data_IF_531703710021
#
_entry.id   IF_531703710021
#
_cell.length_a   1.000
_cell.length_b   1.000
_cell.length_c   1.000
_cell.angle_alpha   90.00
_cell.angle_beta   90.00
_cell.angle_gamma   90.00
#
_symmetry.space_group_name_H-M   'P 1'
#
loop_
_entity.id
_entity.type
_entity.pdbx_description
1 polymer ?
#
# COMPACT_ATOMS: atom_id res chain seq x y z
N UNK A 1 2.97 -0.22 31.80
CA UNK A 1 1.23 -0.48 31.36
C UNK A 1 2.07 -1.35 30.29
N UNK A 2 0.97 -2.78 29.58
CA UNK A 2 0.96 -2.95 28.32
C UNK A 2 -0.25 -2.87 27.43
N UNK A 3 0.24 -2.00 26.11
CA UNK A 3 -0.58 -1.53 25.22
C UNK A 3 -1.14 -2.67 24.54
N UNK A 4 -2.40 -2.42 24.30
CA UNK A 4 -3.26 -3.32 23.59
C UNK A 4 -3.08 -3.93 22.34
N UNK A 5 -3.02 -5.31 21.91
CA UNK A 5 -2.67 -5.86 20.70
C UNK A 5 -3.39 -4.86 19.67
N UNK A 6 -2.96 -4.76 18.78
CA UNK A 6 -3.38 -4.44 17.28
C UNK A 6 -5.00 -4.63 16.85
N UNK A 7 -5.88 -4.33 17.09
CA UNK A 7 -6.88 -5.17 16.37
C UNK A 7 -7.08 -5.74 14.99
N UNK A 8 -7.07 -6.83 14.42
CA UNK A 8 -6.69 -7.20 13.00
C UNK A 8 -8.27 -7.16 12.94
N UNK A 9 -8.28 -6.09 11.56
CA UNK A 9 -9.76 -5.79 10.70
C UNK A 9 -9.33 -6.45 9.49
N UNK A 10 -10.51 -7.15 9.54
CA UNK A 10 -10.11 -8.04 8.26
C UNK A 10 -10.32 -7.47 6.74
N UNK A 11 -10.47 -6.11 6.51
CA UNK A 11 -10.79 -5.19 5.10
C UNK A 11 -8.84 -4.79 5.19
N UNK A 12 -8.03 -4.89 6.29
CA UNK A 12 -6.57 -4.32 6.59
C UNK A 12 -5.67 -5.33 6.82
N UNK A 13 -5.08 -5.43 5.72
CA UNK A 13 -4.41 -6.89 5.97
C UNK A 13 -2.94 -6.83 6.53
N UNK A 14 -2.71 -5.88 6.89
CA UNK A 14 -1.42 -5.06 7.65
C UNK A 14 -1.69 -5.57 9.04
N UNK A 15 -2.87 -4.64 9.39
CA UNK A 15 -3.33 -5.15 10.70
C UNK A 15 -3.16 -6.48 11.53
N UNK A 16 -3.30 -7.57 10.50
CA UNK A 16 -3.24 -8.73 10.84
C UNK A 16 -1.90 -9.04 11.15
N UNK A 17 -0.96 -8.90 10.03
CA UNK A 17 0.56 -9.16 10.26
C UNK A 17 1.03 -8.25 11.71
N UNK A 18 0.37 -6.96 11.99
CA UNK A 18 0.87 -6.54 12.94
C UNK A 18 0.18 -6.65 14.81
N UNK A 19 -0.68 -7.76 14.57
CA UNK A 19 -1.06 -8.37 15.34
C UNK A 19 -0.19 -9.45 15.72
N UNK A 20 0.12 -10.29 14.60
CA UNK A 20 1.04 -11.47 14.87
C UNK A 20 2.19 -10.93 15.43
N UNK A 21 2.91 -9.97 14.87
CA UNK A 21 4.43 -9.81 15.38
C UNK A 21 4.29 -9.04 17.29
N UNK A 22 2.99 -8.04 16.93
CA UNK A 22 2.66 -8.21 18.66
C UNK A 22 2.68 -8.87 19.61
N UNK A 23 2.00 -10.05 19.43
CA UNK A 23 1.58 -11.64 19.75
C UNK A 23 2.91 -12.54 19.90
N UNK A 24 4.11 -12.40 18.83
CA UNK A 24 5.09 -13.06 19.00
C UNK A 24 6.15 -12.50 20.21
N UNK A 25 6.26 -11.23 20.32
CA UNK A 25 7.07 -10.29 20.83
C UNK A 25 6.48 -10.78 22.32
N UNK A 26 5.44 -10.94 22.85
CA UNK A 26 4.96 -10.85 24.28
C UNK A 26 4.48 -12.20 24.25
N UNK A 27 4.65 -12.97 23.95
CA UNK A 27 4.20 -14.66 23.65
C UNK A 27 4.34 -15.20 25.23
N UNK A 28 5.45 -14.66 26.10
CA UNK A 28 5.53 -15.41 27.74
C UNK A 28 4.54 -14.75 28.28
N UNK A 29 4.14 -13.36 28.25
CA UNK A 29 2.68 -12.65 28.88
C UNK A 29 1.39 -13.31 28.30
N UNK A 30 1.46 -13.80 27.35
CA UNK A 30 0.07 -13.86 26.79
C UNK A 30 -0.37 -15.25 26.95
N UNK A 31 0.57 -16.38 26.92
CA UNK A 31 0.86 -17.37 27.35
C UNK A 31 0.07 -17.89 28.86
N UNK A 32 0.98 -17.02 29.92
CA UNK A 32 0.01 -17.01 31.09
C UNK A 32 -1.17 -16.71 31.06
N UNK A 33 -2.14 -15.88 30.22
CA UNK A 33 -3.36 -15.94 29.91
C UNK A 33 -4.59 -16.78 29.50
N UNK A 34 -4.10 -17.60 28.21
CA UNK A 34 -4.57 -18.39 27.45
C UNK A 34 -3.99 -19.84 27.25
N UNK A 35 -4.02 -20.92 27.34
CA UNK A 35 -3.92 -22.28 26.89
C UNK A 35 -2.83 -22.01 25.31
N UNK A 36 -2.09 -21.39 25.24
CA UNK A 36 -1.81 -21.76 23.63
C UNK A 36 -0.67 -22.57 23.27
N UNK A 37 -0.86 -23.61 22.29
CA UNK A 37 -0.19 -24.77 22.20
C UNK A 37 1.12 -24.06 21.36
N UNK A 38 2.16 -25.27 21.60
CA UNK A 38 3.53 -24.79 21.04
C UNK A 38 3.36 -24.45 19.57
N UNK A 39 2.88 -25.35 18.70
CA UNK A 39 2.42 -24.74 17.29
C UNK A 39 2.27 -23.76 16.87
N UNK A 40 1.72 -22.83 17.80
CA UNK A 40 1.23 -21.73 17.30
C UNK A 40 2.45 -20.37 17.95
N UNK A 41 3.43 -20.59 18.63
CA UNK A 41 4.67 -20.17 18.74
C UNK A 41 5.92 -20.03 17.79
N UNK A 42 5.79 -21.49 16.90
CA UNK A 42 6.63 -21.98 16.14
C UNK A 42 6.35 -21.02 14.96
N UNK A 43 4.64 -21.07 14.99
CA UNK A 43 3.82 -20.45 13.46
C UNK A 43 4.35 -18.66 13.59
N UNK A 44 4.12 -18.25 14.86
CA UNK A 44 4.46 -16.86 15.20
C UNK A 44 5.74 -16.15 14.99
N UNK A 45 6.78 -16.86 15.35
CA UNK A 45 8.17 -16.98 14.55
C UNK A 45 8.64 -16.51 13.41
N UNK A 46 7.68 -17.56 12.36
CA UNK A 46 7.73 -17.74 11.88
C UNK A 46 7.41 -16.78 10.34
N UNK A 47 6.47 -16.28 11.29
CA UNK A 47 5.49 -15.10 10.36
C UNK A 47 6.02 -13.91 10.50
N UNK A 48 6.63 -13.49 11.97
CA UNK A 48 7.40 -12.44 12.54
C UNK A 48 8.95 -12.37 11.56
N UNK A 49 9.59 -13.64 11.78
CA UNK A 49 10.97 -13.36 10.87
C UNK A 49 10.54 -13.01 9.42
N UNK A 50 9.57 -13.72 8.54
CA UNK A 50 9.70 -13.42 7.27
C UNK A 50 8.94 -12.30 7.02
N UNK A 51 7.83 -12.10 7.53
CA UNK A 51 6.81 -11.33 6.94
C UNK A 51 6.45 -10.17 7.86
N UNK A 52 7.49 -10.03 9.20
CA UNK A 52 7.17 -8.60 10.06
C UNK A 52 6.90 -7.21 9.33
N UNK A 53 8.04 -7.24 8.16
CA UNK A 53 8.48 -5.78 8.01
C UNK A 53 7.45 -5.69 6.96
N UNK A 54 6.57 -6.31 6.09
CA UNK A 54 5.59 -5.75 5.65
C UNK A 54 4.39 -4.95 5.87
N UNK A 55 3.85 -5.28 6.88
CA UNK A 55 3.35 -3.99 7.66
C UNK A 55 3.64 -2.42 7.81
N UNK A 56 5.12 -2.11 7.75
CA UNK A 56 5.71 -1.42 7.60
C UNK A 56 5.77 -0.98 6.23
N UNK A 57 6.39 -1.73 5.49
CA UNK A 57 5.76 -1.14 3.53
C UNK A 57 4.49 -0.56 3.55
N UNK A 58 3.38 -1.45 4.07
CA UNK A 58 2.06 -1.49 3.48
C UNK A 58 1.61 0.39 4.45
N UNK A 59 2.20 0.50 5.65
CA UNK A 59 1.50 1.86 5.90
C UNK A 59 2.43 2.91 5.32
N UNK A 60 3.75 2.82 4.81
CA UNK A 60 4.44 4.05 4.22
C UNK A 60 3.37 3.94 2.59
N UNK A 61 3.24 3.22 2.17
CA UNK A 61 2.42 3.21 0.48
C UNK A 61 1.13 3.70 1.29
N UNK A 62 0.32 3.87 1.99
CA UNK A 62 -0.61 4.11 2.33
C UNK A 62 -0.82 5.84 3.31
N UNK A 63 0.45 6.32 3.04
CA UNK A 63 0.94 7.54 3.23
C UNK A 63 0.46 8.50 1.63
N UNK A 64 0.15 9.91 2.04
CA UNK A 64 0.10 10.84 1.04
C UNK A 64 1.05 11.41 0.32
N UNK A 65 1.58 11.78 -0.95
CA UNK A 65 2.63 12.90 -1.25
C UNK A 65 3.92 11.89 -1.18
N UNK A 66 3.68 10.63 -1.40
CA UNK A 66 4.82 10.09 -1.86
C UNK A 66 5.01 10.21 -3.28
N UNK A 67 6.15 10.12 -4.03
CA UNK A 67 6.85 10.50 -4.94
C UNK A 67 6.72 9.53 -5.88
N UNK A 68 6.51 8.51 -7.06
CA UNK A 68 6.98 7.76 -8.17
C UNK A 68 7.67 7.03 -7.64
N UNK A 69 9.15 7.53 -7.48
CA UNK A 69 9.91 6.78 -7.11
C UNK A 69 10.30 5.79 -5.27
N UNK A 70 10.15 6.56 -4.81
CA UNK A 70 9.60 6.15 -3.29
C UNK A 70 8.87 4.94 -2.74
N UNK A 71 7.59 5.65 -3.92
CA UNK A 71 6.25 4.54 -4.03
C UNK A 71 6.76 3.01 -4.04
N UNK A 72 7.62 3.06 -5.31
CA UNK A 72 7.84 1.77 -5.91
C UNK A 72 9.28 1.45 -5.56
N UNK A 73 9.97 1.74 -4.84
CA UNK A 73 10.81 1.50 -4.23
C UNK A 73 10.89 0.43 -2.93
N UNK A 74 9.15 1.16 -2.25
CA UNK A 74 8.83 0.55 -1.05
C UNK A 74 8.03 -0.68 -1.70
N UNK A 75 7.81 -1.13 -2.46
CA UNK A 75 7.36 -2.21 -3.06
C UNK A 75 8.42 -3.21 -3.50
N UNK A 76 9.58 -2.79 -4.69
CA UNK A 76 10.77 -3.44 -4.23
C UNK A 76 11.28 -3.80 -2.73
N UNK A 77 11.31 -3.28 -1.87
CA UNK A 77 11.57 -3.62 -0.55
C UNK A 77 10.72 -5.11 -0.13
N UNK A 78 9.62 -4.58 -0.62
CA UNK A 78 8.70 -5.91 0.03
C UNK A 78 8.53 -6.85 -0.63
N UNK A 79 9.32 -7.04 -2.33
CA UNK A 79 9.47 -8.35 -2.99
C UNK A 79 10.89 -8.78 -2.60
N UNK A 80 11.81 -7.67 -1.93
CA UNK A 80 12.86 -8.76 -1.75
C UNK A 80 12.57 -9.49 -0.17
N UNK A 81 11.75 -8.75 0.71
CA UNK A 81 11.52 -9.25 1.75
C UNK A 81 10.69 -11.01 1.90
N UNK A 82 9.68 -10.72 0.83
CA UNK A 82 9.07 -11.75 0.84
C UNK A 82 9.93 -13.24 -0.22
N UNK A 83 10.78 -12.42 -0.46
CA UNK A 83 11.71 -13.41 -1.93
C UNK A 83 13.10 -14.08 -1.17
N UNK A 84 12.88 -14.10 0.35
CA UNK A 84 13.79 -14.49 0.99
C UNK A 84 13.66 -15.63 1.49
N UNK A 85 12.04 -15.84 1.71
CA UNK A 85 11.98 -17.11 2.37
C UNK A 85 11.84 -18.60 1.28
N UNK A 86 12.91 -18.60 1.67
CA UNK A 86 12.96 -20.40 0.53
C UNK A 86 11.58 -21.85 1.16
N UNK A 87 11.26 -21.54 1.95
CA UNK A 87 10.32 -22.33 2.71
C UNK A 87 9.21 -22.95 1.40
N UNK A 88 8.34 -24.18 1.59
CA UNK A 88 7.23 -24.81 0.56
C UNK A 88 6.26 -23.53 0.93
N UNK A 89 6.24 -22.99 1.93
CA UNK A 89 5.05 -21.68 2.05
C UNK A 89 5.72 -20.56 1.09
N UNK A 90 6.91 -19.99 1.70
CA UNK A 90 7.30 -19.34 1.25
C UNK A 90 7.11 -19.13 -0.57
N UNK A 91 7.87 -20.18 -1.20
CA UNK A 91 7.73 -20.38 -2.56
C UNK A 91 6.32 -20.08 -3.26
N UNK A 92 4.49 -20.47 -2.48
CA UNK A 92 3.53 -20.37 -2.72
C UNK A 92 3.24 -18.99 -3.14
N UNK A 93 3.36 -18.33 -1.76
CA UNK A 93 3.55 -16.40 -1.61
C UNK A 93 4.58 -15.73 -2.94
N UNK A 94 5.65 -16.17 -3.30
CA UNK A 94 6.63 -15.64 -3.64
C UNK A 94 6.11 -15.79 -5.15
N UNK A 95 5.42 -17.02 -6.04
CA UNK A 95 4.65 -17.24 -6.65
C UNK A 95 3.06 -16.42 -6.85
N UNK A 96 2.81 -16.03 -5.85
CA UNK A 96 1.75 -15.51 -5.80
C UNK A 96 1.65 -13.85 -6.20
N UNK A 97 2.54 -13.43 -5.70
CA UNK A 97 3.59 -12.07 -5.71
C UNK A 97 3.65 -12.22 -7.05
N UNK A 98 4.48 -12.55 -7.96
CA UNK A 98 4.91 -12.81 -9.38
C UNK A 98 3.82 -12.62 -9.95
N UNK A 99 2.69 -13.38 -9.69
CA UNK A 99 1.58 -13.94 -10.71
C UNK A 99 0.84 -12.08 -10.66
N UNK A 100 0.64 -11.52 -9.57
CA UNK A 100 -0.01 -10.19 -9.54
C UNK A 100 0.88 -9.33 -10.06
N UNK A 101 2.41 -8.95 -10.30
CA UNK A 101 2.68 -8.37 -10.41
C UNK A 101 3.03 -8.24 -12.03
N UNK A 102 3.17 -9.81 -12.74
CA UNK A 102 2.90 -10.02 -14.31
C UNK A 102 1.62 -9.16 -14.59
N UNK A 103 0.48 -9.79 -13.93
CA UNK A 103 -0.67 -9.79 -14.48
C UNK A 103 -0.86 -8.04 -14.70
N UNK A 104 -0.32 -7.16 -13.57
CA UNK A 104 -0.38 -5.62 -14.19
C UNK A 104 0.52 -4.53 -14.74
N UNK A 105 0.52 -5.32 -16.31
CA UNK A 105 1.42 -4.50 -17.34
C UNK A 105 1.11 -2.83 -16.98
N UNK A 106 0.48 -2.09 -16.19
CA UNK A 106 0.58 -0.68 -15.93
C UNK A 106 1.46 -0.29 -15.04
N UNK A 107 2.00 -1.43 -14.17
CA UNK A 107 3.23 -1.55 -13.19
C UNK A 107 4.47 -1.35 -13.48
N UNK A 108 4.33 -2.52 -14.52
CA UNK A 108 5.51 -2.81 -15.45
C UNK A 108 5.55 -1.25 -16.11
N UNK A 109 4.85 -0.70 -17.18
CA UNK A 109 5.45 0.80 -17.24
C UNK A 109 5.45 2.04 -16.51
N UNK A 110 4.87 1.61 -15.16
CA UNK A 110 5.31 2.83 -14.50
C UNK A 110 6.69 2.56 -13.74
N UNK A 111 6.97 0.73 -13.45
CA UNK A 111 8.66 0.70 -13.05
C UNK A 111 9.43 1.13 -14.61
N UNK A 112 8.99 1.48 -15.84
CA UNK A 112 9.62 2.11 -16.92
C UNK A 112 9.67 3.03 -16.56
N UNK A 113 8.86 4.13 -16.26
CA UNK A 113 8.96 5.81 -16.15
C UNK A 113 9.96 6.41 -15.40
N UNK A 114 10.12 4.98 -13.79
CA UNK A 114 11.24 5.53 -12.57
C UNK A 114 12.23 5.27 -13.18
N UNK A 115 12.54 4.49 -13.95
CA UNK A 115 13.90 4.32 -14.34
C UNK A 115 14.23 5.60 -15.17
N UNK A 116 13.47 6.06 -15.57
CA UNK A 116 13.96 7.41 -16.84
C UNK A 116 13.30 8.37 -15.72
N UNK A 117 12.73 8.69 -14.92
CA UNK A 117 13.21 9.76 -14.16
C UNK A 117 14.33 9.80 -13.07
N UNK A 118 14.74 8.49 -13.03
CA UNK A 118 16.38 8.34 -12.15
C UNK A 118 17.21 8.62 -13.09
N UNK A 119 17.04 8.84 -14.58
CA UNK A 119 17.96 8.90 -15.63
C UNK A 119 18.58 7.88 -15.94
N UNK A 120 18.07 6.53 -16.19
CA UNK A 120 18.65 5.69 -16.62
C UNK A 120 17.96 4.86 -18.21
N UNK A 121 18.50 4.96 -18.65
CA UNK A 121 18.31 4.72 -19.99
C UNK A 121 17.39 3.29 -20.46
N UNK A 122 15.95 3.60 -20.90
CA UNK A 122 15.52 2.48 -21.59
C UNK A 122 15.28 2.19 -22.36
N UNK A 123 14.58 1.13 -23.05
CA UNK A 123 14.37 0.50 -24.77
C UNK A 123 12.70 1.29 -24.60
N UNK A 124 12.22 2.02 -25.19
CA UNK A 124 10.71 2.22 -25.74
C UNK A 124 10.59 0.91 -26.32
N UNK A 125 9.79 0.00 -26.41
CA UNK A 125 9.06 -0.83 -26.74
C UNK A 125 7.00 -0.61 -26.07
N UNK A 126 6.25 -1.38 -27.29
CA UNK A 126 5.09 -1.13 -26.87
C UNK A 126 4.11 -1.46 -25.19
N UNK A 127 5.60 -2.66 -25.23
CA UNK A 127 5.21 -3.51 -23.99
C UNK A 127 5.65 -2.83 -22.71
N UNK A 128 6.03 -1.59 -23.21
CA UNK A 128 7.12 -1.06 -21.69
C UNK A 128 6.35 0.65 -21.53
N UNK A 129 6.29 1.26 -22.59
CA UNK A 129 5.61 2.62 -22.52
C UNK A 129 4.53 2.95 -23.81
N UNK A 130 3.48 3.47 -23.44
CA UNK A 130 1.99 3.70 -23.82
C UNK A 130 3.21 5.01 -25.32
N UNK A 131 2.68 4.55 -26.59
CA UNK A 131 3.82 5.31 -27.40
C UNK A 131 3.20 6.96 -27.70
N UNK A 132 1.74 7.40 -27.40
CA UNK A 132 1.32 8.26 -26.99
C UNK A 132 1.62 8.98 -25.36
N UNK A 133 2.69 8.54 -25.17
CA UNK A 133 2.96 9.09 -23.73
C UNK A 133 4.37 9.86 -24.19
N UNK A 134 4.38 11.45 -24.18
CA UNK A 134 5.30 12.39 -24.17
C UNK A 134 6.29 12.12 -23.30
N UNK A 135 8.16 12.45 -23.39
CA UNK A 135 8.75 12.44 -22.15
C UNK A 135 8.21 13.35 -21.05
N UNK A 136 7.72 14.95 -21.83
CA UNK A 136 7.36 16.03 -21.07
C UNK A 136 6.02 15.17 -20.00
N UNK A 137 5.01 14.12 -20.74
CA UNK A 137 4.29 13.71 -20.07
C UNK A 137 4.90 12.82 -18.77
N UNK A 138 5.60 12.27 -19.13
CA UNK A 138 6.21 11.11 -18.04
C UNK A 138 7.11 12.33 -16.76
N UNK A 139 7.69 13.55 -17.10
CA UNK A 139 8.11 14.11 -15.79
C UNK A 139 6.69 15.11 -14.93
N UNK A 140 5.10 14.50 -15.23
CA UNK A 140 4.29 14.78 -14.58
C UNK A 140 3.80 13.82 -13.54
N UNK A 141 4.21 12.34 -13.90
CA UNK A 141 4.07 11.24 -13.18
C UNK A 141 5.46 11.18 -11.74
N UNK A 142 5.68 12.38 -11.72
CA UNK A 142 6.51 12.41 -10.64
C UNK A 142 6.16 11.90 -8.72
N UNK A 143 4.52 12.25 -9.27
CA UNK A 143 3.67 11.81 -7.96
C UNK A 143 2.79 11.79 -8.42
N UNK A 144 2.37 10.08 -9.20
CA UNK A 144 1.79 9.70 -9.56
C UNK A 144 1.03 8.41 -9.05
N UNK A 145 0.71 8.37 -8.47
CA UNK A 145 -0.56 7.52 -7.11
C UNK A 145 -0.08 6.06 -7.76
N UNK A 146 0.72 4.85 -6.99
CA UNK A 146 0.39 3.19 -7.22
C UNK A 146 -0.82 2.75 -6.74
N UNK A 147 -0.91 3.08 -5.72
CA UNK A 147 -1.96 2.17 -4.97
C UNK A 147 -3.25 3.22 -5.08
N UNK A 148 -4.31 2.49 -4.28
CA UNK A 148 -5.99 2.80 -4.66
C UNK A 148 -6.51 3.89 -3.41
N UNK A 149 -5.00 4.30 -2.35
CA UNK A 149 -5.30 4.86 -1.02
C UNK A 149 -6.01 6.23 -1.19
N UNK A 150 -5.17 7.03 -2.13
CA UNK A 150 -5.83 8.38 -2.55
C UNK A 150 -7.00 8.44 -3.12
N UNK A 151 -7.46 7.50 -3.89
CA UNK A 151 -8.74 7.42 -4.35
C UNK A 151 -10.00 7.10 -3.59
N UNK A 152 -9.44 6.39 -2.57
CA UNK A 152 -10.59 5.86 -1.68
C UNK A 152 -10.67 6.73 -0.40
N UNK A 153 -9.48 7.82 -0.26
CA UNK A 153 -9.69 8.80 0.70
C UNK A 153 -10.45 10.03 0.46
N UNK A 154 -10.73 9.92 -0.93
CA UNK A 154 -11.86 10.61 -2.14
C UNK A 154 -12.73 10.80 -1.69
N UNK A 155 -13.50 9.37 -1.64
CA UNK A 155 -15.12 8.98 -1.75
C UNK A 155 -15.16 9.14 -0.16
N UNK A 156 -14.18 9.53 0.83
CA UNK A 156 -14.76 9.49 1.92
C UNK A 156 -14.97 11.49 1.59
N UNK A 157 -14.42 11.96 0.91
CA UNK A 157 -14.49 13.60 0.83
C UNK A 157 -15.83 13.39 -0.07
N UNK A 158 -16.29 12.57 -0.93
CA UNK A 158 -17.56 12.54 -1.93
C UNK A 158 -18.60 12.26 -0.70
N UNK A 159 -18.04 11.45 0.33
CA UNK A 159 -19.93 11.25 0.74
C UNK A 159 -20.36 12.29 1.97
N UNK A 160 -19.80 13.44 1.92
CA UNK A 160 -20.55 14.55 2.02
C UNK A 160 -21.55 15.04 1.15
N UNK A 161 -20.63 15.20 -0.15
CA UNK A 161 -21.54 15.57 -1.19
C UNK A 161 -23.08 14.19 -1.55
N UNK A 162 -22.15 13.52 -1.61
CA UNK A 162 -23.29 12.19 -2.23
C UNK A 162 -24.01 11.25 -0.89
N UNK A 163 -24.65 12.08 0.20
CA UNK A 163 -25.21 11.44 1.19
C UNK A 163 -26.54 12.17 0.83
N UNK A 164 -27.90 11.42 1.28
CA UNK A 164 -29.36 11.52 1.22
C UNK A 164 -29.95 12.49 1.51
N UNK A 165 -29.04 13.37 2.51
CA UNK A 165 -29.34 14.27 3.25
C UNK A 165 -29.29 15.88 1.87
N UNK A 166 -28.70 15.43 0.90
CA UNK A 166 -28.61 16.86 0.19
C UNK A 166 -29.78 16.30 -0.73
N UNK A 167 -30.70 17.21 -0.97
CA UNK A 167 -32.11 16.90 -2.24
C UNK A 167 -31.72 17.88 -3.08
N UNK A 168 -30.71 19.06 -3.09
CA UNK A 168 -30.63 20.31 -4.22
C UNK A 168 -29.40 20.60 -4.19
N UNK A 169 -28.38 19.77 -4.73
CA UNK A 169 -27.15 20.25 -5.10
C UNK A 169 -27.09 20.37 -6.74
N UNK A 170 -26.55 21.52 -6.90
CA UNK A 170 -26.59 21.75 -8.38
C UNK A 170 -25.25 21.77 -9.05
N UNK A 171 -24.69 21.72 -10.17
CA UNK A 171 -23.43 21.74 -10.37
C UNK A 171 -22.34 22.58 -10.10
N UNK A 172 -22.87 23.91 -9.82
CA UNK A 172 -22.02 25.18 -9.24
C UNK A 172 -21.91 24.68 -7.39
N UNK A 173 -22.72 24.24 -6.87
CA UNK A 173 -22.10 23.43 -5.65
C UNK A 173 -21.50 22.46 -5.14
N UNK A 174 -21.32 21.69 -6.23
CA UNK A 174 -20.87 20.47 -5.98
C UNK A 174 -19.57 20.77 -6.47
N UNK A 175 -19.50 21.76 -7.48
CA UNK A 175 -17.90 22.94 -7.72
C UNK A 175 -17.08 23.19 -6.21
N UNK A 176 -18.03 24.26 -6.00
CA UNK A 176 -17.56 25.08 -4.46
C UNK A 176 -17.29 23.85 -3.68
N UNK A 177 -18.23 22.81 -3.13
CA UNK A 177 -18.24 21.81 -2.51
C UNK A 177 -17.12 21.44 -2.41
N UNK A 178 -15.99 20.27 -3.69
CA UNK A 178 -15.03 20.30 -4.19
C UNK A 178 -13.71 20.96 -3.94
N UNK A 179 -14.12 22.31 -4.21
CA UNK A 179 -12.72 23.75 -3.66
C UNK A 179 -12.41 23.32 -2.45
N UNK A 180 -13.88 23.73 -1.66
CA UNK A 180 -13.63 23.63 -0.33
C UNK A 180 -12.54 22.40 0.47
N UNK A 181 -13.36 21.12 0.17
CA UNK A 181 -12.90 20.45 0.25
C UNK A 181 -11.26 20.10 -0.07
N UNK A 182 -10.81 20.23 -1.10
CA UNK A 182 -9.55 20.13 -1.96
C UNK A 182 -8.91 20.76 -0.64
N UNK A 183 -8.90 22.33 -0.94
CA UNK A 183 -8.44 22.98 0.15
C UNK A 183 -8.19 22.75 1.52
N UNK A 184 -8.84 22.40 1.70
CA UNK A 184 -9.04 21.81 3.35
C UNK A 184 -7.84 20.15 3.51
N UNK A 185 -7.97 19.82 2.53
CA UNK A 185 -7.31 18.67 2.47
C UNK A 185 -5.43 18.61 1.89
N UNK A 186 -5.35 19.67 1.44
CA UNK A 186 -3.95 19.93 1.32
C UNK A 186 -3.56 21.09 2.44
N UNK A 187 -4.32 21.64 3.08
CA UNK A 187 -3.83 22.81 4.51
C UNK A 187 -3.74 21.47 5.36
N UNK A 188 -4.42 20.20 5.36
CA UNK A 188 -4.45 19.37 6.49
C UNK A 188 -3.24 18.47 6.46
N UNK A 189 -2.25 18.68 5.27
CA UNK A 189 -1.16 17.92 5.24
C UNK A 189 -0.02 18.92 5.42
N UNK A 190 0.15 20.16 5.43
CA UNK A 190 1.27 21.07 5.93
C UNK A 190 1.50 21.21 7.20
#
# INVERSE_FOLDING_TARGET
EISMPPEPILTRWGTWLSAANYYCERFHVIHVIKAAKQELEASLAFVKTNYGSLPTCITRLEKSGLSLIDSISIVDEAEVFINRNNSGQGKEIQKKLEAVLKKNNGFKAIKNIKNILEGKTVARDEDTIPEDFTFNDMTYMKFAPITSVDVERSFSIYKQILADNRRTLTFEHIKQYIVVQCNHHILSQV
#
